data_IF_677813844285
#
_entry.id   IF_677813844285
#
_cell.length_a   1.000
_cell.length_b   1.000
_cell.length_c   1.000
_cell.angle_alpha   90.00
_cell.angle_beta   90.00
_cell.angle_gamma   90.00
#
_symmetry.space_group_name_H-M   'P 1'
#
loop_
_entity.id
_entity.type
_entity.pdbx_description
1 polymer ?
#
# COMPACT_ATOMS: atom_id res chain seq x y z
N UNK A 1 -28.36 -19.62 -3.37
CA UNK A 1 -28.52 -20.31 -3.22
C UNK A 1 -28.70 -21.14 -2.54
N UNK A 2 -29.05 -22.63 -1.92
CA UNK A 2 -28.81 -22.97 -1.06
C UNK A 2 -27.46 -23.48 -0.80
N UNK A 3 -26.72 -24.08 -1.88
CA UNK A 3 -25.65 -24.74 -1.37
C UNK A 3 -24.38 -23.48 -0.59
N UNK A 4 -24.57 -22.09 -1.44
CA UNK A 4 -23.67 -21.38 -1.13
C UNK A 4 -24.27 -20.86 0.67
N UNK A 5 -25.10 -21.37 0.96
CA UNK A 5 -25.67 -21.20 2.17
C UNK A 5 -24.93 -22.56 2.83
N UNK A 6 -24.98 -23.38 2.88
CA UNK A 6 -24.50 -24.59 3.65
C UNK A 6 -23.07 -24.63 3.14
N UNK A 7 -22.44 -24.15 2.43
CA UNK A 7 -20.76 -23.47 2.48
C UNK A 7 -20.40 -22.71 3.25
N UNK A 8 -21.33 -21.32 3.35
CA UNK A 8 -20.64 -20.45 4.15
C UNK A 8 -20.66 -20.41 5.79
N UNK A 9 -22.11 -21.68 6.38
CA UNK A 9 -22.53 -21.83 7.67
C UNK A 9 -21.21 -23.19 8.04
N UNK A 10 -20.66 -23.81 7.12
CA UNK A 10 -19.73 -24.96 7.24
C UNK A 10 -18.75 -24.10 7.57
N UNK A 11 -17.91 -23.24 6.57
CA UNK A 11 -16.64 -22.68 6.64
C UNK A 11 -16.76 -21.70 7.59
N UNK A 12 -18.00 -21.00 8.54
CA UNK A 12 -17.90 -20.09 9.73
C UNK A 12 -17.97 -21.42 10.99
N UNK A 13 -18.35 -22.60 10.71
CA UNK A 13 -18.30 -23.47 11.80
C UNK A 13 -16.83 -23.90 12.00
N UNK A 14 -16.00 -24.13 10.85
CA UNK A 14 -14.20 -24.80 10.44
C UNK A 14 -13.95 -23.14 11.40
N UNK A 15 -14.11 -22.00 11.05
CA UNK A 15 -13.15 -20.61 11.31
C UNK A 15 -13.18 -20.64 12.81
N UNK A 16 -14.49 -20.53 13.78
CA UNK A 16 -14.88 -21.11 14.63
C UNK A 16 -13.52 -22.00 15.76
N UNK A 17 -13.30 -23.20 15.00
CA UNK A 17 -12.34 -24.12 14.94
C UNK A 17 -10.98 -23.95 15.20
N UNK A 18 -10.51 -22.74 14.12
CA UNK A 18 -9.52 -22.76 13.84
C UNK A 18 -8.62 -21.51 14.58
N UNK A 19 -9.63 -20.64 14.53
CA UNK A 19 -9.17 -19.31 14.71
C UNK A 19 -9.50 -18.58 16.20
N UNK A 20 -9.32 -17.40 16.97
CA UNK A 20 -9.77 -17.08 17.56
C UNK A 20 -11.18 -16.64 18.00
N UNK A 21 -11.77 -16.68 16.38
CA UNK A 21 -13.60 -15.99 16.32
C UNK A 21 -14.01 -17.24 16.58
N UNK A 22 -15.21 -16.46 17.27
CA UNK A 22 -16.27 -17.57 17.23
C UNK A 22 -17.14 -17.75 15.80
N UNK A 23 -17.76 -19.26 16.06
CA UNK A 23 -18.61 -19.24 14.66
C UNK A 23 -19.90 -17.92 14.07
N UNK A 24 -20.40 -17.87 15.19
CA UNK A 24 -20.84 -16.51 15.38
C UNK A 24 -19.80 -15.32 14.69
N UNK A 25 -19.30 -15.28 15.32
CA UNK A 25 -18.30 -13.60 14.70
C UNK A 25 -17.78 -13.85 13.43
N UNK A 26 -17.43 -15.11 12.95
CA UNK A 26 -17.19 -15.48 11.93
C UNK A 26 -18.28 -15.23 11.10
N UNK A 27 -19.26 -15.56 11.25
CA UNK A 27 -20.72 -15.64 10.00
C UNK A 27 -21.44 -13.91 10.51
N UNK A 28 -20.81 -13.16 11.55
CA UNK A 28 -21.31 -11.62 10.87
C UNK A 28 -20.12 -11.05 10.14
N UNK A 29 -18.85 -11.28 10.48
CA UNK A 29 -17.80 -11.14 9.40
C UNK A 29 -17.95 -11.53 7.69
N UNK A 30 -18.45 -12.45 7.70
CA UNK A 30 -19.00 -12.87 6.07
C UNK A 30 -20.26 -12.24 5.69
N UNK A 31 -20.72 -11.38 6.47
CA UNK A 31 -22.20 -10.85 6.44
C UNK A 31 -21.67 -9.77 6.34
N UNK A 32 -20.73 -8.92 6.73
CA UNK A 32 -19.96 -7.81 6.03
C UNK A 32 -19.80 -7.81 5.04
N UNK A 33 -18.65 -8.54 4.67
CA UNK A 33 -17.90 -8.25 3.15
C UNK A 33 -18.76 -8.53 2.26
N UNK A 34 -19.48 -9.54 2.44
CA UNK A 34 -21.20 -9.80 1.83
C UNK A 34 -21.88 -8.88 1.61
N UNK A 35 -22.28 -7.42 2.25
CA UNK A 35 -22.80 -6.20 2.14
C UNK A 35 -21.60 -5.27 1.64
N UNK A 36 -20.47 -5.57 1.43
CA UNK A 36 -19.51 -5.26 0.75
C UNK A 36 -18.90 -5.76 -0.91
N UNK A 37 -19.90 -6.11 -0.72
CA UNK A 37 -20.11 -7.08 -2.61
C UNK A 37 -19.48 -8.08 -2.82
N UNK A 38 -18.79 -8.62 -1.45
CA UNK A 38 -18.01 -9.91 -2.27
C UNK A 38 -19.18 -11.07 -2.16
N UNK A 39 -18.67 -12.19 -3.53
CA UNK A 39 -19.27 -13.60 -3.53
C UNK A 39 -19.14 -14.15 -1.96
N UNK A 40 -19.49 -15.69 -2.21
CA UNK A 40 -19.08 -16.51 -1.58
C UNK A 40 -17.60 -17.02 -1.56
N UNK A 41 -17.15 -16.99 -2.67
CA UNK A 41 -15.84 -17.66 -3.21
C UNK A 41 -14.88 -16.40 -3.10
N UNK A 42 -15.20 -14.97 -3.08
CA UNK A 42 -14.17 -14.12 -2.22
C UNK A 42 -14.14 -13.95 -0.61
N UNK A 43 -14.99 -13.88 -0.10
CA UNK A 43 -15.46 -14.05 1.25
C UNK A 43 -14.27 -15.69 1.66
N UNK A 44 -14.52 -16.74 1.19
CA UNK A 44 -13.63 -17.63 1.50
C UNK A 44 -12.42 -18.02 1.88
N UNK A 45 -11.86 -16.90 0.20
CA UNK A 45 -10.40 -16.63 -0.03
C UNK A 45 -10.08 -15.87 1.07
N UNK A 46 -10.92 -14.63 1.21
CA UNK A 46 -10.21 -13.51 2.07
C UNK A 46 -10.09 -13.63 3.47
N UNK A 47 -11.62 -13.96 4.22
CA UNK A 47 -11.86 -13.75 5.14
C UNK A 47 -10.40 -14.00 6.41
N UNK A 48 -9.76 -15.35 5.92
CA UNK A 48 -9.08 -15.68 7.28
C UNK A 48 -8.10 -14.77 7.54
N UNK A 49 -7.56 -14.20 5.55
CA UNK A 49 -6.24 -12.97 5.86
C UNK A 49 -6.37 -11.88 6.61
N UNK A 50 -7.69 -11.22 6.93
CA UNK A 50 -8.24 -10.09 6.85
C UNK A 50 -8.58 -10.62 8.64
N UNK A 51 -9.18 -11.85 9.27
CA UNK A 51 -9.01 -11.93 10.73
C UNK A 51 -8.07 -12.21 11.14
N UNK A 52 -7.12 -12.63 10.24
CA UNK A 52 -5.59 -12.69 10.88
C UNK A 52 -4.83 -10.88 11.16
N UNK A 53 -5.20 -10.03 10.12
CA UNK A 53 -4.74 -9.29 10.13
C UNK A 53 -5.78 -8.24 11.22
N UNK A 54 -6.49 -8.10 11.50
CA UNK A 54 -7.49 -7.75 12.77
C UNK A 54 -6.88 -8.01 13.86
N UNK A 55 -6.30 -9.34 14.05
CA UNK A 55 -5.34 -9.75 15.65
C UNK A 55 -4.43 -9.24 15.63
N UNK A 56 -3.35 -9.31 14.40
CA UNK A 56 -2.45 -8.25 14.12
C UNK A 56 -2.35 -7.05 14.44
N UNK A 57 -3.14 -6.42 14.52
CA UNK A 57 -3.36 -4.81 14.33
C UNK A 57 -4.08 -4.46 15.61
N UNK A 58 -4.85 -5.51 16.33
CA UNK A 58 -5.47 -4.64 17.55
C UNK A 58 -6.64 -4.15 17.00
N UNK A 59 -6.77 -4.03 15.71
CA UNK A 59 -8.13 -2.85 15.14
C UNK A 59 -9.29 -4.13 15.26
N UNK A 60 -10.39 -3.72 15.18
CA UNK A 60 -12.08 -3.93 14.99
C UNK A 60 -11.93 -5.07 13.38
N UNK A 61 -12.68 -5.62 13.50
CA UNK A 61 -12.92 -6.40 11.68
C UNK A 61 -13.53 -5.32 10.55
N UNK A 62 -14.32 -4.38 11.13
CA UNK A 62 -15.16 -3.35 9.73
C UNK A 62 -13.74 -2.55 9.84
N UNK A 63 -13.12 -1.94 10.41
CA UNK A 63 -12.37 -1.23 10.01
C UNK A 63 -11.22 -1.43 8.91
N UNK A 64 -10.64 -3.04 9.83
CA UNK A 64 -9.57 -3.23 8.65
C UNK A 64 -10.23 -4.27 7.54
N UNK A 65 -11.75 -4.87 7.54
CA UNK A 65 -12.36 -5.14 6.31
C UNK A 65 -12.41 -4.28 5.36
N UNK A 66 -12.60 -2.94 5.47
CA UNK A 66 -12.62 -1.95 4.77
C UNK A 66 -11.34 -1.44 4.58
N UNK A 67 -10.82 -1.59 4.84
CA UNK A 67 -9.11 -1.30 4.25
C UNK A 67 -8.68 -2.40 3.39
N UNK A 68 -8.95 -3.15 3.67
CA UNK A 68 -8.51 -4.09 2.65
C UNK A 68 -9.19 -4.29 1.34
N UNK A 69 -10.65 -4.41 1.48
CA UNK A 69 -11.55 -4.44 0.46
C UNK A 69 -11.30 -3.63 -0.53
N UNK A 70 -11.64 -2.42 -0.21
CA UNK A 70 -11.34 -0.70 -0.53
C UNK A 70 -9.77 -0.79 -1.75
N UNK A 71 -8.30 -1.32 -0.72
CA UNK A 71 -7.61 -1.33 -1.53
C UNK A 71 -7.37 -2.55 -2.30
N UNK A 72 -7.98 -3.31 -2.26
CA UNK A 72 -7.82 -4.79 -3.21
C UNK A 72 -8.42 -4.12 -4.55
N UNK A 73 -9.49 -3.64 -4.44
CA UNK A 73 -10.37 -2.86 -5.58
C UNK A 73 -9.52 -2.02 -5.90
N UNK A 74 -8.78 -1.54 -5.22
CA UNK A 74 -8.61 0.16 -6.04
C UNK A 74 -6.89 -0.44 -6.57
N UNK A 75 -6.33 -1.26 -6.25
CA UNK A 75 -5.21 -1.95 -6.66
C UNK A 75 -5.36 -2.81 -8.25
N UNK A 76 -6.65 -3.25 -7.97
CA UNK A 76 -7.26 -4.09 -8.91
C UNK A 76 -6.85 -5.72 -8.42
N UNK A 77 -7.09 -5.84 -7.68
CA UNK A 77 -6.22 -7.06 -7.17
C UNK A 77 -7.46 -7.61 -6.28
N UNK A 78 -7.44 -8.97 -6.99
CA UNK A 78 -8.54 -10.35 -6.41
C UNK A 78 -8.25 -10.74 -5.11
N UNK A 79 -9.81 -11.17 -4.52
CA UNK A 79 -10.01 -11.51 -3.64
C UNK A 79 -8.77 -12.94 -3.12
N UNK A 80 -8.66 -13.11 -3.95
CA UNK A 80 -7.25 -14.47 -3.64
C UNK A 80 -5.97 -13.57 -3.23
N UNK A 81 -5.54 -12.59 -3.78
CA UNK A 81 -4.35 -11.75 -3.62
C UNK A 81 -4.57 -11.39 -2.07
N UNK A 82 -6.13 -11.69 -1.25
CA UNK A 82 -5.79 -10.77 -0.11
C UNK A 82 -4.59 -11.15 0.87
N UNK A 83 -4.57 -12.35 1.27
CA UNK A 83 -2.66 -13.06 1.84
C UNK A 83 -1.57 -11.72 1.52
N UNK A 84 -1.32 -12.14 -0.24
CA UNK A 84 -0.39 -10.79 -0.65
C UNK A 84 -0.54 -9.25 0.20
N UNK A 85 -1.48 -9.25 0.24
CA UNK A 85 -1.89 -7.70 0.64
C UNK A 85 -1.70 -7.28 2.32
N UNK A 86 -2.81 -8.38 3.03
CA UNK A 86 -2.36 -7.91 4.62
C UNK A 86 -0.89 -8.32 5.13
N UNK A 87 -0.24 -9.45 4.23
CA UNK A 87 1.67 -9.98 4.73
C UNK A 87 2.11 -8.21 4.26
N UNK A 88 1.78 -7.21 3.51
CA UNK A 88 2.18 -6.68 2.67
C UNK A 88 2.05 -5.56 4.27
N UNK A 89 0.55 -5.18 4.35
CA UNK A 89 0.49 -4.50 5.84
C UNK A 89 1.15 -4.74 7.35
N UNK A 90 1.09 -6.21 7.65
CA UNK A 90 1.21 -6.59 8.74
C UNK A 90 3.26 -6.30 8.88
N UNK A 91 3.98 -6.77 7.48
CA UNK A 91 5.19 -6.34 7.09
C UNK A 91 5.54 -4.96 7.51
N UNK A 92 4.59 -4.08 6.68
CA UNK A 92 4.84 -2.47 7.38
C UNK A 92 4.95 -2.11 8.45
N UNK A 93 3.68 -2.47 9.51
CA UNK A 93 3.38 -2.44 10.39
C UNK A 93 5.13 -2.74 11.68
N UNK A 94 5.42 -3.80 11.10
CA UNK A 94 6.67 -4.28 11.89
C UNK A 94 7.86 -3.82 11.91
N UNK A 95 8.10 -3.30 10.51
CA UNK A 95 9.54 -2.91 10.13
C UNK A 95 9.76 -1.17 9.75
N UNK A 96 8.28 -0.33 10.16
CA UNK A 96 8.46 0.87 9.81
C UNK A 96 7.88 1.37 10.72
N UNK A 97 7.65 3.07 11.19
CA UNK A 97 6.83 3.48 12.27
C UNK A 97 5.41 4.43 11.17
N UNK A 98 4.45 3.00 11.03
CA UNK A 98 3.39 3.19 11.08
C UNK A 98 2.52 2.36 11.47
N UNK A 99 0.88 2.49 11.66
CA UNK A 99 0.40 1.57 12.04
C UNK A 99 -0.99 1.33 11.19
N UNK A 100 -1.80 0.21 11.51
CA UNK A 100 -3.16 0.59 10.32
C UNK A 100 -3.77 1.09 10.14
N UNK A 101 -4.15 2.13 11.02
CA UNK A 101 -4.77 3.59 10.62
C UNK A 101 -3.68 4.28 10.07
N UNK A 102 -2.81 4.55 10.01
CA UNK A 102 -1.98 5.69 9.37
C UNK A 102 -1.25 4.82 7.89
N UNK A 103 -1.77 3.61 8.03
CA UNK A 103 -2.08 3.10 6.66
C UNK A 103 -3.05 2.84 5.82
N UNK A 104 -4.09 2.70 6.31
CA UNK A 104 -5.62 2.85 5.59
C UNK A 104 -5.84 4.10 5.04
N UNK A 105 -5.35 5.21 6.30
CA UNK A 105 -5.31 6.53 5.68
C UNK A 105 -4.90 6.81 4.07
N UNK A 106 -3.49 6.64 4.61
CA UNK A 106 -2.73 6.74 3.33
C UNK A 106 -2.95 6.02 2.27
N UNK A 107 -3.43 4.60 1.63
CA UNK A 107 -3.56 3.83 0.97
C UNK A 107 -4.46 5.00 0.47
N UNK A 108 -5.79 5.03 1.02
CA UNK A 108 -7.33 5.10 0.39
C UNK A 108 -7.29 6.62 -0.49
N UNK A 109 -5.73 7.43 -0.15
CA UNK A 109 -5.61 8.75 -0.85
C UNK A 109 -5.28 8.19 -2.69
N UNK A 110 -3.75 7.00 -1.95
CA UNK A 110 -2.37 6.91 -3.30
C UNK A 110 -2.79 5.59 -4.04
N UNK A 111 -4.11 4.73 -3.65
CA UNK A 111 -3.91 3.44 -4.27
C UNK A 111 -4.51 3.02 -5.68
N UNK A 112 -5.82 3.96 -5.77
CA UNK A 112 -6.07 4.41 -7.06
C UNK A 112 -5.31 4.93 -8.06
N UNK A 113 -4.93 5.89 -7.30
CA UNK A 113 -3.84 7.02 -7.94
C UNK A 113 -2.41 5.78 -8.82
N UNK A 114 -1.87 4.98 -7.77
CA UNK A 114 -0.75 4.28 -8.24
C UNK A 114 -1.23 3.75 -8.86
N UNK A 115 -1.95 2.47 -8.95
CA UNK A 115 -2.64 1.59 -9.65
C UNK A 115 -3.04 2.19 -11.24
N UNK A 116 -3.47 3.23 -11.22
CA UNK A 116 -3.86 4.02 -12.79
C UNK A 116 -2.26 4.39 -13.59
N UNK A 117 -1.47 4.61 -12.35
CA UNK A 117 -0.29 5.74 -12.71
C UNK A 117 0.77 4.14 -12.99
N UNK A 118 0.35 2.80 -12.69
CA UNK A 118 1.11 1.87 -13.24
C UNK A 118 2.25 1.64 -11.93
N UNK A 119 2.15 2.14 -11.01
CA UNK A 119 3.13 1.75 -9.83
C UNK A 119 2.38 0.31 -9.09
N UNK A 120 3.18 -0.72 -8.43
CA UNK A 120 2.90 -1.70 -7.72
C UNK A 120 2.08 -0.98 -6.26
N UNK A 121 1.76 -2.23 -6.00
CA UNK A 121 1.11 -2.47 -4.35
C UNK A 121 2.44 -1.93 -3.48
N UNK A 122 3.83 -2.62 -3.83
CA UNK A 122 4.58 -2.99 -2.74
C UNK A 122 4.89 -1.43 -2.69
N UNK A 123 5.75 -1.33 -4.00
CA UNK A 123 6.24 0.01 -4.21
C UNK A 123 5.56 1.13 -3.35
N UNK A 124 4.16 1.36 -3.62
CA UNK A 124 3.63 2.29 -2.74
C UNK A 124 3.49 2.13 -1.47
N UNK A 125 3.39 0.91 -0.74
CA UNK A 125 3.22 0.37 0.77
C UNK A 125 4.91 1.16 1.12
N UNK A 126 6.03 0.02 0.18
CA UNK A 126 7.36 0.85 0.60
C UNK A 126 7.70 2.86 0.88
N UNK A 127 6.63 3.44 -0.18
CA UNK A 127 6.73 4.13 0.02
C UNK A 127 6.04 4.83 1.05
N UNK A 128 5.18 4.98 1.62
CA UNK A 128 4.07 5.12 2.56
C UNK A 128 5.26 4.74 4.15
N UNK A 129 5.98 3.06 4.37
CA UNK A 129 6.32 2.76 5.27
C UNK A 129 7.76 4.52 5.17
N UNK A 130 8.59 4.85 4.33
CA UNK A 130 9.70 5.40 3.88
C UNK A 130 8.95 6.89 4.77
N UNK A 131 7.88 7.22 4.39
CA UNK A 131 7.72 8.58 5.11
C UNK A 131 6.86 8.01 6.52
N UNK A 132 6.55 7.36 6.50
CA UNK A 132 6.21 6.77 8.36
C UNK A 132 7.51 7.15 8.74
N UNK A 133 8.88 7.00 8.80
CA UNK A 133 9.96 6.58 9.35
C UNK A 133 10.32 8.09 9.85
N UNK A 134 9.91 8.94 8.88
CA UNK A 134 10.16 10.55 8.94
C UNK A 134 9.13 11.24 9.43
N UNK A 135 7.84 10.29 10.15
CA UNK A 135 6.94 11.27 10.98
C UNK A 135 5.48 11.97 9.54
N UNK A 136 6.06 11.66 8.51
CA UNK A 136 4.63 11.91 7.49
C UNK A 136 3.44 10.65 7.50
N UNK A 137 2.62 10.71 7.86
CA UNK A 137 2.19 9.77 7.66
C UNK A 137 0.36 10.27 7.59
N UNK A 138 -0.48 8.94 7.79
CA UNK A 138 -1.99 8.88 7.00
C UNK A 138 -2.32 9.92 5.82
N UNK A 139 -3.00 10.50 5.76
CA UNK A 139 -3.71 11.48 4.75
C UNK A 139 -2.10 12.44 4.41
N UNK A 140 -1.58 12.95 5.07
CA UNK A 140 -0.71 13.81 4.30
C UNK A 140 0.67 12.92 3.30
N UNK A 141 1.09 11.59 4.03
CA UNK A 141 1.32 10.87 3.15
C UNK A 141 0.95 10.58 2.27
N UNK A 142 -0.55 10.05 2.21
CA UNK A 142 -1.28 9.86 0.63
C UNK A 142 -1.12 10.82 -0.15
N UNK A 143 -1.62 11.75 0.41
CA UNK A 143 -2.23 12.92 -0.49
C UNK A 143 -0.37 13.36 -1.37
N UNK A 144 0.60 13.92 -0.19
CA UNK A 144 2.32 13.65 -0.94
C UNK A 144 2.34 12.55 -1.95
N UNK A 145 2.23 11.60 -2.11
CA UNK A 145 2.45 10.24 -3.03
C UNK A 145 1.67 10.41 -4.16
N UNK A 146 -0.04 11.00 -4.00
CA UNK A 146 -0.42 11.15 -5.21
C UNK A 146 -0.15 12.34 -5.65
N UNK A 147 0.34 13.34 -5.16
CA UNK A 147 1.14 14.45 -5.88
C UNK A 147 2.18 14.19 -6.70
N UNK A 148 3.11 13.78 -6.08
CA UNK A 148 4.21 12.74 -6.85
C UNK A 148 4.04 12.23 -7.77
N UNK A 149 3.07 11.05 -7.83
CA UNK A 149 2.71 10.09 -8.50
C UNK A 149 2.27 10.40 -10.17
N UNK A 150 1.15 11.58 -9.93
CA UNK A 150 0.52 11.94 -11.14
C UNK A 150 1.59 12.82 -11.46
N UNK A 151 2.69 14.20 -10.83
CA UNK A 151 3.45 14.71 -11.03
C UNK A 151 4.19 14.12 -12.28
N UNK A 152 5.29 12.81 -11.72
CA UNK A 152 6.22 12.21 -12.52
C UNK A 152 5.32 11.14 -13.94
N UNK A 153 3.96 11.09 -13.52
CA UNK A 153 3.54 10.29 -15.44
C UNK A 153 2.74 11.42 -15.79
N UNK A 154 3.13 12.70 -15.80
CA UNK A 154 2.56 13.98 -16.56
C UNK A 154 1.30 14.65 -16.42
N UNK A 155 1.17 14.79 -15.08
CA UNK A 155 -0.47 15.55 -15.11
C UNK A 155 0.27 16.83 -14.88
N UNK A 156 1.78 17.25 -14.92
CA UNK A 156 2.15 18.90 -15.27
C UNK A 156 2.93 18.91 -16.16
N UNK A 157 3.08 19.75 -17.27
CA UNK A 157 3.98 19.62 -17.88
C UNK A 157 5.46 20.30 -17.40
N UNK A 158 5.33 21.27 -16.49
CA UNK A 158 6.81 22.00 -15.76
C UNK A 158 7.37 20.52 -14.94
N UNK A 159 6.64 19.81 -14.72
CA UNK A 159 7.63 18.49 -14.11
C UNK A 159 8.10 17.62 -15.19
N UNK A 160 7.65 17.49 -16.46
CA UNK A 160 7.48 16.36 -17.46
C UNK A 160 9.28 17.34 -18.07
N UNK A 161 8.89 18.62 -18.44
CA UNK A 161 10.16 19.41 -18.47
C UNK A 161 11.05 18.94 -17.72
N UNK A 162 11.09 19.58 -16.50
CA UNK A 162 12.37 19.28 -15.52
C UNK A 162 12.63 17.97 -15.54
N UNK A 163 12.13 16.82 -15.68
CA UNK A 163 12.60 15.60 -15.79
C UNK A 163 13.60 14.94 -16.83
N UNK A 164 12.80 15.60 -17.89
CA UNK A 164 13.49 15.24 -19.40
C UNK A 164 14.84 16.49 -18.86
N UNK A 165 15.01 17.81 -18.56
CA UNK A 165 16.06 17.96 -18.01
C UNK A 165 16.97 17.72 -17.58
N UNK A 166 17.05 16.80 -16.53
CA UNK A 166 17.44 15.88 -15.75
C UNK A 166 17.89 14.86 -16.29
N UNK A 167 17.24 14.14 -17.66
CA UNK A 167 17.70 12.66 -18.35
C UNK A 167 16.75 11.64 -17.20
N UNK A 168 15.86 12.42 -16.61
CA UNK A 168 14.96 11.01 -15.68
C UNK A 168 13.84 10.50 -16.23
N UNK A 169 13.58 9.20 -16.85
CA UNK A 169 12.95 8.60 -17.75
C UNK A 169 12.08 8.49 -17.11
N UNK A 170 10.62 8.31 -17.25
CA UNK A 170 9.44 7.62 -16.46
C UNK A 170 8.89 6.15 -16.92
N UNK A 171 8.72 6.52 -18.18
CA UNK A 171 8.52 5.12 -19.07
C UNK A 171 9.65 4.29 -19.99
N UNK A 172 9.14 3.38 -19.70
CA UNK A 172 10.17 2.31 -20.63
C UNK A 172 10.34 2.49 -21.95
N UNK A 173 10.66 1.90 -22.93
CA UNK A 173 11.03 1.66 -24.62
C UNK A 173 9.36 1.26 -25.12
N UNK A 174 8.39 0.32 -24.07
CA UNK A 174 7.43 -0.02 -24.59
C UNK A 174 6.28 1.20 -24.14
N UNK A 175 6.27 1.94 -23.84
CA UNK A 175 5.80 2.99 -22.73
C UNK A 175 4.96 2.44 -21.58
N UNK A 176 5.49 1.62 -20.87
CA UNK A 176 4.87 0.87 -19.49
C UNK A 176 5.63 2.23 -18.14
N UNK A 177 5.38 2.36 -17.37
CA UNK A 177 5.67 2.86 -16.62
C UNK A 177 6.62 2.19 -16.01
N UNK A 178 8.14 3.05 -15.45
CA UNK A 178 9.44 2.24 -14.95
C UNK A 178 8.96 1.94 -13.11
N UNK A 179 9.49 1.68 -12.17
CA UNK A 179 9.44 1.16 -11.08
C UNK A 179 9.88 2.43 -10.23
N UNK A 180 8.97 2.83 -9.29
CA UNK A 180 8.94 4.10 -8.78
C UNK A 180 10.61 3.94 -8.16
N UNK A 181 10.81 2.83 -7.24
CA UNK A 181 12.39 3.17 -6.94
C UNK A 181 13.18 3.37 -8.13
N UNK A 182 13.07 2.83 -9.54
CA UNK A 182 13.60 2.99 -10.41
C UNK A 182 14.11 4.82 -10.68
N UNK A 183 13.05 5.25 -10.59
CA UNK A 183 12.86 7.06 -10.99
C UNK A 183 13.18 7.32 -9.60
N UNK A 184 13.47 7.47 -8.51
CA UNK A 184 13.98 7.74 -7.39
C UNK A 184 15.50 7.25 -7.73
N UNK A 185 16.01 6.93 -8.26
CA UNK A 185 17.49 6.52 -8.07
C UNK A 185 17.70 7.52 -9.45
N UNK A 186 17.77 7.30 -10.03
CA UNK A 186 17.67 8.56 -11.15
C UNK A 186 17.73 10.09 -10.83
N UNK A 187 16.80 10.57 -10.05
CA UNK A 187 16.75 11.56 -9.25
C UNK A 187 17.76 11.39 -8.35
N UNK A 188 18.12 10.82 -7.55
CA UNK A 188 19.30 10.73 -6.53
C UNK A 188 20.54 10.75 -7.46
N UNK A 189 20.66 10.52 -8.76
CA UNK A 189 22.01 10.86 -9.34
C UNK A 189 21.79 12.27 -9.81
N UNK A 190 21.10 12.47 -10.70
CA UNK A 190 20.31 13.81 -11.57
C UNK A 190 20.40 14.86 -10.53
N UNK A 191 20.87 14.99 -8.95
CA UNK A 191 20.83 15.91 -8.03
C UNK A 191 21.77 15.92 -7.45
N UNK A 192 22.81 14.63 -7.67
CA UNK A 192 24.08 14.88 -7.04
C UNK A 192 24.81 15.86 -7.63
N UNK A 193 25.87 16.27 -6.55
CA UNK A 193 26.57 17.85 -7.18
C UNK A 193 25.96 19.23 -7.25
N UNK A 194 24.56 19.05 -6.75
CA UNK A 194 23.50 20.45 -6.53
C UNK A 194 23.63 20.90 -5.25
N UNK A 195 23.88 22.22 -5.08
CA UNK A 195 23.55 22.70 -3.92
C UNK A 195 21.81 22.66 -3.21
N UNK A 196 22.15 22.17 -1.96
CA UNK A 196 20.42 22.26 -1.30
C UNK A 196 19.62 23.49 -1.68
N UNK A 197 20.13 24.32 -2.16
CA UNK A 197 18.92 25.12 -2.79
C UNK A 197 18.51 24.85 -4.02
N UNK A 198 19.49 24.54 -4.80
CA UNK A 198 19.23 23.67 -6.07
C UNK A 198 18.45 22.61 -6.51
N UNK A 199 18.65 21.54 -5.43
CA UNK A 199 17.88 20.47 -4.81
C UNK A 199 16.38 20.90 -5.19
N UNK A 200 16.13 21.68 -3.58
CA UNK A 200 15.40 22.36 -2.94
C UNK A 200 14.39 23.16 -4.49
N UNK A 201 14.73 23.86 -5.23
CA UNK A 201 14.43 24.38 -6.26
C UNK A 201 14.28 23.51 -7.35
N UNK A 202 14.83 22.77 -7.92
CA UNK A 202 14.51 21.40 -8.60
C UNK A 202 13.04 20.39 -8.17
N UNK A 203 13.13 19.86 -6.88
CA UNK A 203 12.18 19.11 -6.68
C UNK A 203 11.02 19.73 -6.35
N UNK A 204 10.82 21.23 -5.85
CA UNK A 204 10.17 22.28 -6.01
C UNK A 204 8.82 22.09 -7.60
N UNK A 205 9.52 22.42 -8.82
CA UNK A 205 9.41 22.60 -9.70
C UNK A 205 8.36 21.51 -9.76
N UNK A 206 9.33 20.19 -9.55
CA UNK A 206 8.69 18.97 -10.41
C UNK A 206 7.06 18.28 -9.26
N UNK A 207 7.30 18.57 -8.17
CA UNK A 207 6.14 18.21 -6.76
C UNK A 207 5.28 19.69 -6.60
N UNK A 208 5.60 20.70 -6.66
CA UNK A 208 4.98 22.20 -6.03
C UNK A 208 5.18 22.26 -4.50
N UNK A 209 4.73 23.32 -3.76
CA UNK A 209 5.16 23.71 -2.59
C UNK A 209 4.82 22.69 -1.45
N UNK A 210 3.45 22.12 -1.93
CA UNK A 210 2.75 20.68 -1.13
C UNK A 210 3.13 19.91 -0.68
N UNK A 211 3.48 19.34 -1.76
CA UNK A 211 4.46 17.73 -1.73
C UNK A 211 6.03 17.25 -1.53
N UNK A 212 6.96 19.02 -1.58
CA UNK A 212 8.18 18.92 -1.57
C UNK A 212 8.98 18.50 -0.22
N UNK A 213 8.29 18.79 0.60
CA UNK A 213 8.64 17.91 2.45
C UNK A 213 9.04 16.44 2.15
N UNK A 214 7.36 15.83 1.55
CA UNK A 214 7.73 14.37 1.79
C UNK A 214 8.16 14.04 0.57
N UNK A 215 8.60 14.56 -0.85
CA UNK A 215 9.20 14.31 -2.21
C UNK A 215 10.43 14.19 -1.77
N UNK A 216 11.22 15.37 -1.11
CA UNK A 216 12.29 15.55 -0.20
C UNK A 216 12.77 14.45 0.09
N UNK A 217 12.14 13.94 1.12
CA UNK A 217 12.16 12.84 2.31
C UNK A 217 12.35 11.05 1.77
N UNK A 218 11.43 11.48 0.29
CA UNK A 218 12.00 9.93 0.16
C UNK A 218 13.00 10.19 -1.34
N UNK A 219 13.26 11.49 -1.37
CA UNK A 219 14.75 11.21 -2.55
C UNK A 219 15.99 11.25 -1.24
N UNK A 220 15.55 11.63 -0.30
CA UNK A 220 17.25 11.89 0.61
C UNK A 220 16.93 10.45 1.39
N UNK A 221 16.20 10.01 1.61
CA UNK A 221 16.08 8.33 2.01
C UNK A 221 16.86 7.32 0.85
N UNK A 222 16.08 7.92 -0.06
CA UNK A 222 16.79 6.89 -1.52
C UNK A 222 16.47 5.88 -1.82
N UNK A 223 16.87 5.49 -3.24
CA UNK A 223 16.22 4.04 -3.76
C UNK A 223 16.57 2.85 -2.77
N UNK A 224 17.68 2.70 -2.50
CA UNK A 224 18.13 1.56 -1.59
C UNK A 224 17.18 0.93 -0.39
N UNK A 225 16.94 2.57 0.15
CA UNK A 225 16.04 2.27 1.04
C UNK A 225 14.63 1.40 0.88
N UNK A 226 13.81 2.31 -0.49
CA UNK A 226 13.13 1.87 -0.53
C UNK A 226 12.70 0.44 -1.66
N UNK A 227 14.11 0.01 -2.11
CA UNK A 227 14.43 -1.31 -2.45
C UNK A 227 14.29 -2.41 -1.33
N UNK A 228 14.95 -1.99 -0.31
CA UNK A 228 14.95 -3.04 0.96
C UNK A 228 13.76 -3.32 1.40
N UNK A 229 12.65 -2.22 1.80
CA UNK A 229 11.06 -2.19 2.14
C UNK A 229 10.45 -2.91 1.09
N UNK A 230 10.50 -2.93 -0.61
CA UNK A 230 9.54 -3.43 -1.65
C UNK A 230 10.16 -4.45 -1.49
N UNK A 231 11.10 -5.25 -1.50
CA UNK A 231 12.13 -6.75 -1.29
C UNK A 231 11.63 -7.08 0.00
N UNK A 232 11.23 -7.14 1.25
CA UNK A 232 10.71 -7.07 2.43
C UNK A 232 9.53 -7.19 2.26
N UNK A 233 8.59 -6.36 1.54
CA UNK A 233 7.33 -6.61 1.52
C UNK A 233 7.09 -7.95 0.28
N UNK A 234 7.66 -8.33 -0.78
CA UNK A 234 7.76 -9.32 -1.45
C UNK A 234 7.99 -10.42 -0.65
N UNK A 235 8.59 -10.87 -0.18
CA UNK A 235 9.44 -11.35 0.65
C UNK A 235 8.13 -12.01 2.32
N UNK A 236 7.61 -11.38 2.77
CA UNK A 236 6.51 -11.15 3.96
C UNK A 236 5.77 -12.23 3.88
N UNK A 237 5.43 -13.15 2.95
CA UNK A 237 4.64 -14.32 2.44
C UNK A 237 4.22 -15.02 4.12
N UNK A 238 3.11 -14.81 4.96
CA UNK A 238 2.43 -15.38 6.19
C UNK A 238 3.35 -14.68 7.37
N UNK A 239 3.00 -13.62 6.94
CA UNK A 239 3.81 -11.86 8.07
C UNK A 239 2.63 -12.02 9.36
N UNK A 240 1.83 -11.64 8.43
CA UNK A 240 0.39 -11.50 9.17
C UNK A 240 -0.01 -12.48 9.56
N UNK A 241 0.38 -14.18 9.46
CA UNK A 241 0.05 -15.21 10.29
C UNK A 241 1.08 -15.19 12.03
N UNK A 242 2.23 -14.81 11.42
CA UNK A 242 2.94 -14.38 12.22
C UNK A 242 2.58 -13.93 13.05
N UNK A 243 2.18 -12.36 12.72
CA UNK A 243 2.04 -11.48 13.44
C UNK A 243 0.81 -11.64 14.57
N UNK A 244 -0.20 -12.20 13.90
CA UNK A 244 -1.42 -12.91 14.78
C UNK A 244 -0.73 -13.49 15.86
N UNK A 245 -0.21 -14.95 15.88
CA UNK A 245 0.42 -15.52 16.61
C UNK A 245 1.12 -15.44 17.62
N UNK A 246 1.77 -14.00 17.33
CA UNK A 246 2.63 -13.20 18.60
C UNK A 246 1.92 -12.47 19.49
N UNK A 247 0.35 -11.92 18.65
CA UNK A 247 -0.13 -10.77 19.59
C UNK A 247 -1.61 -11.53 20.39
N UNK A 248 -2.11 -12.58 19.40
CA UNK A 248 -2.71 -13.75 20.35
C UNK A 248 -2.45 -14.32 21.31
#
# INVERSE_FOLDING_TARGET
>A
TGESFTQLTDFARDLGKTTMMSAQESAEAMSFLGMAGWDTTQIMAGLPNILNLTVASGRDFATVADIVSDNLTAFGMSADESGRYTDALAYAMSNANVNMDTLGESLKYIAPVASSAGFSMEETVSAVMALGDAGIKGSQAGTTLRTVMLNLTGANEKATAKLKELGVEIFDSSGKTRSFNAIIKDLEKALDGMTDAQKTATLNTIVGKTAISGFSTLVNQGADKLNEYTKGIRNSSGATQEMADTMG
#
